data_IF_874661016573
#
_entry.id   IF_874661016573
#
_cell.length_a   1.000
_cell.length_b   1.000
_cell.length_c   1.000
_cell.angle_alpha   90.00
_cell.angle_beta   90.00
_cell.angle_gamma   90.00
#
_symmetry.space_group_name_H-M   'P 1'
#
loop_
_entity.id
_entity.type
_entity.pdbx_description
1 polymer ?
#
# COMPACT_ATOMS: atom_id res chain seq x y z
N UNK A 1 -14.02 2.93 6.12
CA UNK A 1 -13.86 2.48 4.50
C UNK A 1 -13.67 1.18 5.01
N UNK A 2 -14.49 0.51 3.93
CA UNK A 2 -14.37 -1.13 4.32
C UNK A 2 -12.98 -2.19 3.54
N UNK A 3 -11.86 -1.99 3.89
CA UNK A 3 -11.10 -2.69 3.57
C UNK A 3 -10.57 -3.88 3.52
N UNK A 4 -10.14 -4.84 2.37
CA UNK A 4 -9.10 -6.00 2.13
C UNK A 4 -7.56 -5.94 2.13
N UNK A 5 -7.35 -6.25 2.97
CA UNK A 5 -5.69 -6.54 3.00
C UNK A 5 -4.90 -7.97 2.33
N UNK A 6 -4.04 -8.27 1.79
CA UNK A 6 -3.67 -9.10 1.12
C UNK A 6 -2.44 -9.26 2.41
N UNK A 7 -2.54 -10.55 2.94
CA UNK A 7 -1.70 -11.53 3.95
C UNK A 7 -1.03 -12.76 3.36
N UNK A 8 -0.09 -12.58 3.98
CA UNK A 8 1.00 -14.25 4.40
C UNK A 8 0.57 -14.60 5.76
N UNK A 9 -0.04 -15.80 5.27
CA UNK A 9 0.36 -17.26 6.41
C UNK A 9 1.28 -17.26 7.11
N UNK A 10 1.28 -18.00 8.16
CA UNK A 10 2.61 -19.29 8.58
C UNK A 10 2.93 -19.76 7.56
N UNK A 11 1.73 -21.03 6.72
CA UNK A 11 2.05 -21.77 5.69
C UNK A 11 2.80 -21.40 4.33
N UNK A 12 2.92 -19.96 4.12
CA UNK A 12 3.18 -19.25 2.88
C UNK A 12 2.37 -19.06 1.79
N UNK A 13 1.16 -19.21 3.13
CA UNK A 13 -0.11 -19.14 1.83
C UNK A 13 -0.51 -17.40 1.42
N UNK A 14 -0.65 -17.07 0.86
CA UNK A 14 -1.10 -15.72 0.01
C UNK A 14 -2.13 -15.59 0.03
N UNK A 15 -2.69 -14.69 0.94
CA UNK A 15 -4.41 -14.56 0.49
C UNK A 15 -4.60 -13.34 0.05
N UNK A 16 -5.15 -13.33 -1.31
CA UNK A 16 -5.75 -12.17 -2.34
C UNK A 16 -7.18 -12.40 -2.20
N UNK A 17 -7.31 -11.18 -1.60
CA UNK A 17 -9.09 -10.94 -1.43
C UNK A 17 -9.85 -10.33 -2.95
N UNK A 18 -10.85 -11.06 -3.02
CA UNK A 18 -11.31 -10.45 -4.12
C UNK A 18 -12.02 -9.14 -4.20
N UNK A 19 -11.39 -8.20 -3.09
CA UNK A 19 -12.48 -7.23 -3.09
C UNK A 19 -11.39 -6.06 -3.40
N UNK A 20 -11.99 -4.82 -2.94
CA UNK A 20 -10.76 -3.48 -3.23
C UNK A 20 -9.77 -3.52 -2.10
N UNK A 21 -8.91 -3.32 -2.39
CA UNK A 21 -7.40 -3.90 -1.63
C UNK A 21 -7.45 -2.33 -1.69
N UNK A 22 -6.84 -2.29 -0.28
CA UNK A 22 -6.31 -0.38 0.02
C UNK A 22 -5.63 -1.05 1.73
N UNK A 23 -3.59 -0.48 1.37
CA UNK A 23 -3.39 -1.06 2.23
C UNK A 23 -2.69 0.23 2.68
N UNK A 24 -2.42 0.40 3.91
CA UNK A 24 -1.32 1.56 4.67
C UNK A 24 -0.39 1.28 4.14
N UNK A 25 1.05 2.29 4.34
CA UNK A 25 2.71 1.74 4.35
C UNK A 25 2.83 1.17 5.54
N UNK A 26 2.65 0.70 6.60
CA UNK A 26 2.67 -0.41 7.47
C UNK A 26 2.71 -1.10 6.76
N UNK A 27 1.39 -1.59 7.01
CA UNK A 27 1.21 -3.31 6.03
C UNK A 27 1.46 -3.54 4.66
N UNK A 28 2.09 -2.38 4.04
CA UNK A 28 2.84 -2.95 2.77
C UNK A 28 4.16 -2.81 3.41
N UNK A 29 4.77 -2.32 4.25
CA UNK A 29 6.23 -2.46 4.99
C UNK A 29 6.54 -3.72 5.78
N UNK A 30 5.05 -4.22 6.00
CA UNK A 30 5.25 -5.79 6.72
C UNK A 30 5.33 -6.64 5.77
N UNK A 31 4.37 -6.36 4.60
CA UNK A 31 4.34 -7.50 3.56
C UNK A 31 5.41 -7.81 2.61
N UNK A 32 5.83 -6.99 2.34
CA UNK A 32 7.24 -7.41 1.75
C UNK A 32 8.81 -6.70 2.43
N UNK A 33 8.70 -7.15 4.07
CA UNK A 33 9.96 -7.31 4.90
C UNK A 33 10.52 -5.89 4.39
N UNK A 34 10.16 -5.06 4.02
CA UNK A 34 11.47 -3.70 3.59
C UNK A 34 11.11 -2.50 4.92
N UNK A 35 12.30 -1.72 4.53
CA UNK A 35 12.31 -0.08 5.95
C UNK A 35 11.22 0.62 5.25
N UNK A 36 10.27 0.94 6.48
CA UNK A 36 9.66 2.51 5.93
C UNK A 36 10.30 3.54 5.07
N UNK A 37 11.67 3.74 5.01
CA UNK A 37 12.05 4.92 4.87
C UNK A 37 12.85 4.37 3.47
N UNK A 38 12.91 2.95 2.95
CA UNK A 38 13.18 2.66 1.40
C UNK A 38 11.55 2.68 0.85
N UNK A 39 10.22 2.32 1.64
CA UNK A 39 9.31 2.05 1.17
C UNK A 39 8.60 3.43 0.46
N UNK A 40 8.83 4.84 1.39
CA UNK A 40 8.41 5.96 0.85
C UNK A 40 9.62 6.52 0.01
N UNK A 41 11.05 5.88 -0.39
CA UNK A 41 11.74 6.71 -1.53
C UNK A 41 11.36 6.03 -3.23
N UNK A 42 10.83 4.58 -2.54
CA UNK A 42 10.63 4.00 -3.98
C UNK A 42 8.99 4.51 -4.25
N UNK A 43 8.15 4.75 -3.15
CA UNK A 43 6.68 5.53 -3.50
C UNK A 43 6.85 6.76 -4.37
N UNK A 44 8.27 7.53 -3.94
CA UNK A 44 8.09 9.12 -4.77
C UNK A 44 8.92 8.59 -6.21
N UNK A 45 9.80 7.45 -6.17
CA UNK A 45 10.38 7.13 -7.69
C UNK A 45 8.91 7.28 -8.67
N UNK A 46 8.25 5.64 -7.86
CA UNK A 46 6.69 5.90 -8.71
C UNK A 46 5.87 6.68 -9.33
N UNK A 47 5.84 8.04 -8.38
CA UNK A 47 5.30 8.92 -9.04
C UNK A 47 6.04 9.84 -10.02
N UNK A 48 7.30 10.03 -9.68
CA UNK A 48 8.03 10.46 -10.38
C UNK A 48 8.40 10.64 -12.01
N UNK A 49 8.48 8.63 -11.69
CA UNK A 49 8.06 8.32 -13.64
C UNK A 49 6.76 8.52 -14.09
N UNK A 50 5.99 9.04 -13.60
CA UNK A 50 4.39 9.00 -13.98
C UNK A 50 3.88 7.97 -14.15
N UNK A 51 4.61 6.73 -13.73
CA UNK A 51 4.06 5.36 -13.96
C UNK A 51 2.70 5.32 -13.29
N UNK A 52 2.42 5.74 -12.01
CA UNK A 52 1.03 5.53 -11.56
C UNK A 52 0.66 7.22 -10.73
N UNK A 53 -0.48 7.58 -10.84
CA UNK A 53 -0.47 8.99 -10.16
C UNK A 53 -1.17 8.69 -8.62
N UNK A 54 -0.60 10.12 -7.72
CA UNK A 54 -1.23 9.61 -6.16
C UNK A 54 -2.59 9.65 -6.42
N UNK A 55 -3.41 10.55 -7.31
CA UNK A 55 -4.83 11.15 -6.97
C UNK A 55 -5.69 9.75 -7.62
N UNK A 56 -5.25 8.43 -7.89
CA UNK A 56 -5.95 7.31 -8.54
C UNK A 56 -5.56 6.07 -7.59
N UNK A 57 -3.85 6.35 -7.15
CA UNK A 57 -3.44 5.16 -5.96
C UNK A 57 -3.39 5.59 -4.37
N UNK A 58 -3.73 6.38 -4.12
CA UNK A 58 -4.02 6.98 -2.66
C UNK A 58 -5.26 7.09 -2.28
N UNK A 59 -5.28 6.83 -1.01
CA UNK A 59 -6.57 7.08 -0.16
C UNK A 59 -5.81 8.19 1.22
N UNK A 60 -6.26 9.33 1.55
CA UNK A 60 -5.89 9.75 2.75
C UNK A 60 -7.39 9.47 3.23
N UNK A 61 -7.10 8.94 5.11
CA UNK A 61 -8.23 8.61 5.76
C UNK A 61 -7.96 9.65 6.69
N UNK A 62 -8.98 10.40 7.13
CA UNK A 62 -8.43 10.98 8.99
C UNK A 62 -8.84 10.20 10.08
N UNK A 63 -8.13 9.82 11.13
CA UNK A 63 -8.01 9.01 11.98
C UNK A 63 -8.70 9.84 13.18
N UNK A 64 -8.13 11.40 13.06
CA UNK A 64 -8.45 12.10 14.34
C UNK A 64 -8.25 13.49 13.84
N UNK A 65 -8.78 14.54 14.94
CA UNK A 65 -8.69 15.54 14.30
C UNK A 65 -7.15 16.15 13.74
N UNK A 66 -5.85 15.70 14.34
CA UNK A 66 -4.58 15.58 14.73
C UNK A 66 -4.31 14.39 13.64
N UNK A 67 -4.70 13.69 13.17
CA UNK A 67 -3.99 12.58 12.42
C UNK A 67 -4.69 12.10 11.09
N UNK A 68 -3.65 11.56 10.49
CA UNK A 68 -4.69 10.91 8.87
C UNK A 68 -3.37 10.15 8.41
N UNK A 69 -3.90 8.91 7.93
CA UNK A 69 -3.53 8.12 7.42
C UNK A 69 -3.78 7.89 5.81
N UNK A 70 -2.01 7.33 5.05
CA UNK A 70 -2.59 6.68 3.75
C UNK A 70 -2.76 5.46 3.38
N UNK A 71 -3.94 5.30 2.52
CA UNK A 71 -3.60 3.84 1.86
C UNK A 71 -3.20 3.71 0.67
N UNK A 72 -2.88 2.84 0.14
CA UNK A 72 -2.36 2.63 -1.44
C UNK A 72 -3.40 1.33 -1.97
N UNK A 73 -3.46 1.81 -3.41
CA UNK A 73 -4.60 0.39 -3.73
C UNK A 73 -3.57 -0.56 -4.23
N UNK A 74 -4.16 -1.78 -4.54
CA UNK A 74 -2.78 -3.06 -5.57
C UNK A 74 -2.48 -2.45 -6.79
N UNK A 75 -2.57 -0.90 -7.50
CA UNK A 75 -1.55 -0.68 -8.70
C UNK A 75 -0.49 -0.65 -8.09
N UNK A 76 -0.05 0.29 -7.03
CA UNK A 76 0.80 0.08 -6.47
C UNK A 76 1.68 -1.32 -5.61
N UNK A 77 0.87 -2.27 -5.48
CA UNK A 77 1.45 -3.51 -4.82
C UNK A 77 1.43 -4.12 -5.98
N UNK A 78 0.90 -4.20 -7.43
CA UNK A 78 1.68 -4.65 -8.72
C UNK A 78 3.24 -4.19 -9.12
N UNK A 79 3.48 -2.47 -8.71
CA UNK A 79 4.58 -1.81 -9.29
C UNK A 79 5.92 -2.44 -8.82
N UNK A 80 5.49 -2.81 -7.14
CA UNK A 80 6.71 -2.82 -6.29
C UNK A 80 7.22 -4.31 -6.44
N UNK A 81 6.34 -5.19 -7.50
CA UNK A 81 6.93 -6.84 -7.71
C UNK A 81 7.15 -6.89 -9.28
N UNK A 82 6.82 -5.94 -9.50
CA UNK A 82 7.47 -5.92 -11.14
C UNK A 82 8.50 -5.06 -11.76
#
# INVERSE_FOLDING_TARGET
>A
MERTIITIRENDRVNIPKGSVWMSEMELVVLFGVIAQVFQIVIRVIYKSETLTPMTTQQCTVITFTSWKIFYNHEIIIVLVF
#
